data_IF_393094014306
#
_entry.id   IF_393094014306
#
_cell.length_a   1.000
_cell.length_b   1.000
_cell.length_c   1.000
_cell.angle_alpha   90.00
_cell.angle_beta   90.00
_cell.angle_gamma   90.00
#
_symmetry.space_group_name_H-M   'P 1'
#
loop_
_entity.id
_entity.type
_entity.pdbx_description
1 polymer ?
#
# COMPACT_ATOMS: atom_id res chain seq x y z
N UNK A 1 30.45 -1.91 -46.85
CA UNK A 1 29.57 -3.56 -46.35
C UNK A 1 30.50 -4.10 -45.14
N UNK A 2 32.21 -4.79 -44.96
CA UNK A 2 32.89 -5.17 -43.83
C UNK A 2 32.95 -4.12 -42.95
N UNK A 3 33.26 -3.03 -43.25
CA UNK A 3 33.01 -1.72 -42.39
C UNK A 3 31.83 -1.28 -41.25
N UNK A 4 30.57 -1.68 -41.81
CA UNK A 4 29.81 -1.25 -41.37
C UNK A 4 29.14 -2.45 -40.20
N UNK A 5 29.93 -3.89 -40.74
CA UNK A 5 29.45 -4.58 -40.13
C UNK A 5 30.02 -4.98 -38.76
N UNK A 6 31.58 -4.60 -38.95
CA UNK A 6 32.70 -4.44 -37.92
C UNK A 6 31.86 -2.97 -36.91
N UNK A 7 31.32 -2.31 -36.88
CA UNK A 7 30.83 -1.38 -36.31
C UNK A 7 29.66 -1.26 -35.83
N UNK A 8 28.68 -2.32 -36.48
CA UNK A 8 27.88 -2.77 -35.91
C UNK A 8 27.72 -3.81 -34.92
N UNK A 9 28.99 -4.68 -34.75
CA UNK A 9 29.17 -5.50 -33.84
C UNK A 9 30.28 -4.41 -32.66
N UNK A 10 30.34 -3.74 -32.69
CA UNK A 10 31.01 -3.51 -31.89
C UNK A 10 30.02 -2.44 -30.88
N UNK A 11 28.83 -1.93 -31.99
CA UNK A 11 28.15 -1.41 -30.57
C UNK A 11 27.12 -2.82 -30.08
N UNK A 12 27.30 -3.61 -30.87
CA UNK A 12 26.28 -4.80 -29.88
C UNK A 12 27.03 -5.28 -28.89
N UNK A 13 28.57 -5.50 -29.02
CA UNK A 13 29.39 -6.03 -27.79
C UNK A 13 29.30 -4.96 -26.82
N UNK A 14 29.07 -3.27 -27.19
CA UNK A 14 28.94 -2.19 -25.91
C UNK A 14 28.07 -2.10 -25.12
N UNK A 15 26.63 -2.86 -25.47
CA UNK A 15 25.63 -2.29 -25.18
C UNK A 15 25.49 -3.61 -24.14
N UNK A 16 25.87 -4.60 -24.19
CA UNK A 16 25.89 -6.31 -23.81
C UNK A 16 26.57 -5.87 -22.32
N UNK A 17 27.69 -5.06 -22.39
CA UNK A 17 28.53 -4.76 -21.43
C UNK A 17 27.86 -3.24 -20.12
N UNK A 18 27.36 -2.79 -20.87
CA UNK A 18 26.39 -1.72 -20.07
C UNK A 18 25.54 -2.83 -19.12
N UNK A 19 25.37 -2.87 -17.83
CA UNK A 19 24.70 -3.33 -16.71
C UNK A 19 23.68 -2.60 -16.72
N UNK A 20 22.23 -3.03 -16.61
CA UNK A 20 20.81 -2.82 -16.15
C UNK A 20 21.16 -2.13 -15.00
N UNK A 21 20.91 -0.42 -14.67
CA UNK A 21 20.72 -0.20 -13.43
C UNK A 21 19.20 -1.72 -12.88
N UNK A 22 18.69 -2.00 -11.54
CA UNK A 22 18.04 -2.65 -11.55
C UNK A 22 16.93 -1.96 -11.73
N UNK A 23 15.97 -2.39 -12.09
CA UNK A 23 14.87 -1.59 -12.30
C UNK A 23 14.20 -1.12 -10.76
N UNK A 24 14.34 -0.06 -10.61
CA UNK A 24 13.59 0.54 -9.11
C UNK A 24 12.07 0.27 -9.01
N UNK A 25 11.63 -0.99 -8.93
CA UNK A 25 10.67 -1.30 -8.00
C UNK A 25 10.11 0.01 -7.30
N UNK A 26 9.62 0.89 -7.57
CA UNK A 26 8.64 1.63 -6.26
C UNK A 26 7.67 1.00 -5.98
N UNK A 27 8.65 1.11 -4.72
CA UNK A 27 7.42 0.22 -3.69
C UNK A 27 6.78 1.17 -3.04
N UNK A 28 5.50 1.46 -3.35
CA UNK A 28 4.41 2.95 -3.05
C UNK A 28 3.90 2.20 -1.76
N UNK A 29 4.83 2.33 -0.52
CA UNK A 29 4.51 1.76 0.76
C UNK A 29 3.35 3.54 0.99
N UNK A 30 2.51 3.05 1.54
CA UNK A 30 1.49 4.20 2.19
C UNK A 30 1.77 4.61 3.50
N UNK A 31 1.93 5.82 3.54
CA UNK A 31 2.41 6.41 5.24
C UNK A 31 1.30 7.07 5.22
N UNK A 32 0.71 6.52 6.59
CA UNK A 32 -0.52 7.61 7.21
C UNK A 32 -0.02 8.49 8.26
N UNK A 33 -0.50 9.85 8.62
CA UNK A 33 -0.19 10.83 9.49
C UNK A 33 -0.98 10.93 10.04
N UNK A 34 -1.20 10.92 12.03
CA UNK A 34 -1.80 11.77 12.62
C UNK A 34 -0.94 12.67 13.16
N UNK A 35 -1.84 13.49 13.38
CA UNK A 35 -1.17 15.03 13.65
C UNK A 35 0.34 15.09 13.32
N UNK A 36 0.82 15.15 12.54
CA UNK A 36 1.84 15.06 11.20
C UNK A 36 3.13 14.44 12.01
N UNK A 37 2.61 12.98 12.82
CA UNK A 37 3.40 12.60 13.17
C UNK A 37 2.97 10.67 12.40
N UNK A 38 3.91 10.01 11.83
CA UNK A 38 3.94 8.72 11.30
C UNK A 38 3.01 7.67 12.56
N UNK A 39 1.68 7.11 11.75
CA UNK A 39 1.17 6.35 12.37
C UNK A 39 1.47 5.09 12.40
N UNK A 40 1.85 4.01 13.37
CA UNK A 40 2.34 2.63 13.28
C UNK A 40 1.47 2.01 12.80
N UNK A 41 0.98 1.07 11.80
CA UNK A 41 0.39 0.48 11.32
C UNK A 41 0.31 -1.70 11.31
N UNK A 42 -0.36 -1.93 11.83
CA UNK A 42 0.22 -3.89 11.58
C UNK A 42 0.08 -4.30 10.22
N UNK A 43 -0.83 -3.66 9.47
CA UNK A 43 -1.27 -4.24 8.58
C UNK A 43 -1.19 -3.47 7.05
N UNK A 44 -0.10 -3.81 6.04
CA UNK A 44 -0.04 -2.14 5.03
C UNK A 44 -1.23 -2.33 4.28
N UNK A 45 -1.75 -0.82 4.42
CA UNK A 45 -2.33 -0.27 2.95
C UNK A 45 -2.38 -0.64 1.84
N UNK A 46 -3.48 -1.06 1.14
CA UNK A 46 -3.55 -1.45 -0.11
C UNK A 46 -4.12 -0.29 -0.83
N UNK A 47 -3.98 -0.36 -1.93
CA UNK A 47 -5.05 0.56 -3.64
C UNK A 47 -5.89 -0.24 -4.05
N UNK A 48 -7.37 -0.58 -4.54
CA UNK A 48 -8.12 -1.45 -5.02
C UNK A 48 -9.05 -0.37 -5.69
N UNK A 49 -9.32 -0.82 -6.91
CA UNK A 49 -10.38 0.15 -7.68
C UNK A 49 -10.69 1.40 -7.17
N UNK A 50 -9.69 2.45 -7.79
CA UNK A 50 -9.46 3.85 -7.48
C UNK A 50 -9.44 4.09 -5.98
N UNK A 51 -9.47 3.41 -4.59
CA UNK A 51 -9.50 3.30 -3.02
C UNK A 51 -8.40 3.23 -2.48
N UNK A 52 -8.32 3.76 -1.50
CA UNK A 52 -7.21 3.54 -0.66
C UNK A 52 -8.12 2.37 0.55
N UNK A 53 -7.22 1.00 1.00
CA UNK A 53 -7.63 0.21 2.25
C UNK A 53 -7.12 0.87 3.57
N UNK A 54 -7.38 1.47 4.26
CA UNK A 54 -6.61 1.72 5.57
C UNK A 54 -6.53 0.72 6.39
N UNK A 55 -5.54 0.38 7.83
CA UNK A 55 -5.88 -0.43 8.74
C UNK A 55 -6.78 0.27 9.48
N UNK A 56 -7.97 0.05 10.01
CA UNK A 56 -9.69 0.66 10.58
C UNK A 56 -8.93 0.44 11.77
N UNK A 57 -8.95 -0.54 12.45
CA UNK A 57 -8.23 -0.57 13.77
C UNK A 57 -7.04 0.44 14.15
N UNK A 58 -6.06 0.41 13.83
CA UNK A 58 -4.78 1.25 14.15
C UNK A 58 -5.60 3.19 14.08
N UNK A 59 -6.23 3.37 13.13
CA UNK A 59 -6.87 4.83 12.93
C UNK A 59 -7.48 4.88 13.89
N UNK A 60 -8.45 4.12 14.56
CA UNK A 60 -9.71 4.30 15.60
C UNK A 60 -8.66 4.21 16.66
N UNK A 61 -7.91 3.35 17.03
CA UNK A 61 -7.63 3.45 18.32
C UNK A 61 -6.47 4.34 18.71
N UNK A 62 -5.44 5.34 17.65
CA UNK A 62 -4.93 6.24 17.67
C UNK A 62 -5.47 7.46 17.96
N UNK A 63 -6.75 7.64 17.04
CA UNK A 63 -7.98 8.73 18.04
C UNK A 63 -8.74 8.85 19.12
N UNK A 64 -8.28 7.17 20.01
CA UNK A 64 -8.63 7.06 21.17
C UNK A 64 -9.94 6.29 21.29
N UNK A 65 -10.15 5.69 19.75
CA UNK A 65 -10.95 4.75 20.08
C UNK A 65 -10.92 3.43 20.22
N UNK A 66 -12.37 2.32 19.62
CA UNK A 66 -12.03 1.20 20.01
C UNK A 66 -12.82 0.27 19.30
N UNK A 67 -12.89 -0.61 18.47
CA UNK A 67 -13.37 -1.45 17.75
C UNK A 67 -13.57 -3.05 17.98
N UNK A 68 -14.64 -3.02 18.12
CA UNK A 68 -15.53 -4.60 18.94
C UNK A 68 -16.06 -5.29 17.36
N UNK A 69 -15.69 -6.49 17.59
CA UNK A 69 -16.43 -7.37 16.30
C UNK A 69 -17.07 -8.40 17.02
N UNK A 70 -18.21 -8.56 16.35
CA UNK A 70 -19.48 -9.66 17.19
C UNK A 70 -19.44 -10.88 16.16
N UNK A 71 -18.81 -12.03 16.05
CA UNK A 71 -18.76 -12.63 14.71
C UNK A 71 -20.08 -13.57 14.74
N UNK A 72 -20.35 -13.78 15.65
CA UNK A 72 -22.03 -14.58 15.81
C UNK A 72 -23.16 -13.45 14.99
N UNK A 73 -22.61 -12.44 14.68
CA UNK A 73 -23.96 -10.92 14.29
C UNK A 73 -23.48 -10.71 12.80
N UNK A 74 -22.16 -11.40 12.82
CA UNK A 74 -20.88 -10.06 11.86
C UNK A 74 -21.54 -8.88 11.74
N UNK A 75 -21.34 -8.29 12.64
CA UNK A 75 -21.44 -6.94 13.24
C UNK A 75 -20.23 -6.25 13.97
N UNK A 76 -19.81 -4.87 13.36
CA UNK A 76 -18.36 -4.04 13.78
C UNK A 76 -19.15 -2.88 14.23
N UNK A 77 -18.89 -2.68 15.74
CA UNK A 77 -19.15 -1.27 16.37
C UNK A 77 -17.36 -0.85 16.65
N UNK A 78 -17.83 0.48 16.40
CA UNK A 78 -16.54 1.42 16.39
C UNK A 78 -17.56 2.60 17.64
N UNK A 79 -16.02 2.76 18.41
CA UNK A 79 -16.68 3.68 19.36
C UNK A 79 -15.71 4.60 19.30
N UNK A 80 -15.84 6.29 19.23
CA UNK A 80 -15.02 7.03 19.38
C UNK A 80 -15.75 8.23 20.25
N UNK A 81 -15.13 8.96 21.28
CA UNK A 81 -16.02 9.46 22.04
C UNK A 81 -17.14 9.31 22.54
N UNK A 82 -17.63 10.42 21.74
CA UNK A 82 -19.41 9.86 21.73
C UNK A 82 -20.37 9.47 20.98
N UNK A 83 -18.89 9.10 19.81
CA UNK A 83 -20.11 8.45 18.51
C UNK A 83 -19.92 7.11 18.99
N UNK A 84 -21.30 6.10 18.27
CA UNK A 84 -20.99 5.03 17.91
C UNK A 84 -21.44 4.73 16.20
N UNK A 85 -20.73 4.10 16.06
CA UNK A 85 -20.90 3.27 14.45
C UNK A 85 -20.94 1.66 14.31
N UNK A 86 -22.18 1.14 14.15
CA UNK A 86 -22.71 0.07 13.28
C UNK A 86 -22.71 -0.13 11.98
N UNK A 87 -21.74 -1.34 11.70
CA UNK A 87 -21.63 -2.03 10.35
C UNK A 87 -21.92 -3.59 10.27
N UNK A 88 -22.80 -4.26 9.83
CA UNK A 88 -23.20 -5.32 9.59
C UNK A 88 -22.48 -5.59 7.82
N UNK A 89 -21.69 -6.57 7.95
CA UNK A 89 -20.98 -7.12 7.41
C UNK A 89 -21.55 -7.90 6.70
N UNK A 90 -21.14 -8.02 4.78
CA UNK A 90 -22.91 -9.27 4.61
C UNK A 90 -23.64 -9.03 5.21
N UNK A 91 -24.46 -7.81 4.67
CA UNK A 91 -25.92 -7.86 4.92
C UNK A 91 -25.98 -6.93 3.43
N UNK A 92 -27.69 -7.74 2.71
CA UNK A 92 -27.87 -7.43 1.79
C UNK A 92 -28.35 -5.98 1.19
#
# INVERSE_FOLDING_TARGET
MKKIILLLLIVMGITILIPLPPAFTQSSEINILLNQKPLATTVSSIIENDRIFVPARNIVEALGGRITWFPALKLLNIYIDNHTVSLVIDDP
#
